data_IF_893067463066
#
_entry.id   IF_893067463066
#
_cell.length_a   1.000
_cell.length_b   1.000
_cell.length_c   1.000
_cell.angle_alpha   90.00
_cell.angle_beta   90.00
_cell.angle_gamma   90.00
#
_symmetry.space_group_name_H-M   'P 1'
#
loop_
_entity.id
_entity.type
_entity.pdbx_description
1 polymer ?
#
# COMPACT_ATOMS: atom_id res chain seq x y z
N UNK A 1 -6.98 -18.55 1.61
CA UNK A 1 -5.93 -17.55 1.59
C UNK A 1 -6.40 -16.60 2.43
N UNK A 2 -6.74 -16.16 3.60
CA UNK A 2 -7.55 -15.16 3.87
C UNK A 2 -7.55 -13.50 3.17
N UNK A 3 -8.18 -12.83 2.48
CA UNK A 3 -7.93 -11.85 1.75
C UNK A 3 -7.84 -10.47 1.69
N UNK A 4 -6.89 -10.82 2.65
CA UNK A 4 -5.80 -8.79 3.28
C UNK A 4 -5.88 -8.59 1.99
N UNK A 5 -6.56 -7.57 1.64
CA UNK A 5 -5.93 -6.41 0.07
C UNK A 5 -4.61 -6.12 0.65
N UNK A 6 -3.79 -6.89 -0.59
CA UNK A 6 -2.22 -6.54 0.17
C UNK A 6 -1.65 -5.36 0.50
N UNK A 7 -2.47 -4.44 0.24
CA UNK A 7 -2.31 -2.92 0.08
C UNK A 7 -2.85 -2.60 1.28
N UNK A 8 -3.94 -2.82 1.82
CA UNK A 8 -5.46 -2.00 2.28
C UNK A 8 -4.89 -1.43 3.97
N UNK A 9 -3.62 -2.12 4.53
CA UNK A 9 -3.18 -1.93 5.50
C UNK A 9 -2.62 -0.56 5.79
N UNK A 10 -1.70 -0.61 4.02
CA UNK A 10 -0.89 0.78 4.18
C UNK A 10 -2.06 1.83 3.97
N UNK A 11 -3.26 1.70 3.87
CA UNK A 11 -4.45 2.88 4.36
C UNK A 11 -4.82 3.53 5.16
N UNK A 12 -4.88 1.79 6.08
CA UNK A 12 -5.06 1.83 7.71
C UNK A 12 -3.83 3.10 8.05
N UNK A 13 -2.50 2.54 7.77
CA UNK A 13 -1.52 3.39 8.14
C UNK A 13 -1.49 4.42 7.85
N UNK A 14 -1.67 4.65 6.25
CA UNK A 14 -1.63 6.48 6.17
C UNK A 14 -2.77 7.06 7.00
N UNK A 15 -3.73 6.56 7.43
CA UNK A 15 -4.83 7.13 8.01
C UNK A 15 -3.74 7.66 9.56
N UNK A 16 -3.47 6.19 10.34
CA UNK A 16 -2.59 6.72 11.42
C UNK A 16 -1.74 7.90 11.33
N UNK A 17 -0.70 7.67 10.30
CA UNK A 17 0.14 8.58 10.44
C UNK A 17 -0.38 10.24 9.84
N UNK A 18 -1.55 10.51 9.35
CA UNK A 18 -2.71 11.81 9.38
C UNK A 18 -2.94 12.36 10.91
N UNK A 19 -3.30 11.07 11.37
CA UNK A 19 -3.37 11.83 12.68
C UNK A 19 -2.21 12.37 13.46
N UNK A 20 -0.92 11.75 13.76
CA UNK A 20 0.25 11.56 13.92
C UNK A 20 0.68 13.07 13.48
N UNK A 21 0.60 13.50 12.13
CA UNK A 21 0.76 14.80 11.42
C UNK A 21 -0.16 15.18 11.75
N UNK A 22 -1.53 15.90 12.13
CA UNK A 22 -2.46 16.56 12.45
C UNK A 22 -1.83 17.29 13.80
N UNK A 23 -1.80 15.75 14.62
CA UNK A 23 -1.58 16.64 16.36
C UNK A 23 -0.01 17.25 16.04
N UNK A 24 0.89 16.71 15.41
CA UNK A 24 2.22 17.07 15.39
C UNK A 24 2.18 19.14 14.79
N UNK A 25 1.41 19.19 14.03
CA UNK A 25 0.72 20.18 13.34
C UNK A 25 0.47 21.29 14.06
N UNK A 26 -1.07 20.53 14.80
CA UNK A 26 -1.49 21.09 15.76
C UNK A 26 -0.85 22.09 17.70
N UNK A 27 -0.38 20.51 17.73
CA UNK A 27 0.87 20.66 18.86
C UNK A 27 2.26 22.08 18.84
N UNK A 28 2.78 21.85 17.42
CA UNK A 28 4.29 22.43 17.26
C UNK A 28 3.79 24.05 16.60
N UNK A 29 3.15 24.01 15.64
CA UNK A 29 2.63 25.24 15.00
C UNK A 29 1.38 26.05 15.70
N UNK A 30 0.44 25.38 15.99
CA UNK A 30 -0.81 26.34 16.87
C UNK A 30 -0.95 26.31 17.87
N UNK A 31 0.00 25.38 18.71
CA UNK A 31 -0.21 25.74 20.05
C UNK A 31 -1.49 24.76 20.96
N UNK A 32 -1.75 24.07 19.97
CA UNK A 32 -2.69 23.21 21.08
C UNK A 32 -3.92 23.83 20.95
N UNK A 33 -4.40 25.22 19.70
CA UNK A 33 -5.80 25.66 19.67
C UNK A 33 -6.48 25.11 19.14
N UNK A 34 -6.72 23.84 18.16
CA UNK A 34 -7.48 23.47 17.19
C UNK A 34 -7.96 21.93 17.79
N UNK A 35 -7.73 21.75 19.02
CA UNK A 35 -8.29 20.71 19.68
C UNK A 35 -9.99 20.35 19.94
N UNK A 36 -10.46 19.67 19.34
CA UNK A 36 -11.71 19.22 19.33
C UNK A 36 -12.90 19.89 18.54
N UNK A 37 -11.98 20.52 17.48
CA UNK A 37 -12.33 21.18 16.36
C UNK A 37 -12.06 20.20 15.21
N UNK A 38 -13.43 20.73 14.32
CA UNK A 38 -13.73 20.26 12.98
C UNK A 38 -12.74 20.59 12.02
N UNK A 39 -11.38 21.66 12.27
CA UNK A 39 -10.24 21.84 11.56
C UNK A 39 -9.19 20.36 12.05
N UNK A 40 -8.79 20.14 12.94
CA UNK A 40 -8.20 18.94 13.17
C UNK A 40 -8.73 17.92 12.46
N UNK A 41 -9.99 17.44 12.46
CA UNK A 41 -10.26 16.48 11.55
C UNK A 41 -9.89 16.50 10.00
N UNK A 42 -9.89 17.90 9.69
CA UNK A 42 -9.92 18.42 8.33
C UNK A 42 -8.15 17.65 8.07
N UNK A 43 -7.62 18.00 8.89
CA UNK A 43 -5.92 18.09 8.95
C UNK A 43 -5.58 16.69 8.63
N UNK A 44 -6.13 16.12 10.02
CA UNK A 44 -6.00 14.25 9.90
C UNK A 44 -5.95 13.82 8.29
N UNK A 45 -7.60 14.21 7.92
CA UNK A 45 -7.91 13.48 6.85
C UNK A 45 -7.06 13.91 5.65
N UNK A 46 -6.83 15.37 5.44
CA UNK A 46 -5.77 16.20 4.64
C UNK A 46 -4.27 15.21 4.27
N UNK A 47 -3.71 15.02 5.43
CA UNK A 47 -3.03 13.92 5.91
C UNK A 47 -3.01 12.85 4.85
N UNK A 48 -4.14 12.30 5.50
CA UNK A 48 -4.21 10.60 5.24
C UNK A 48 -4.43 10.40 3.55
N UNK A 49 -5.02 11.58 3.27
CA UNK A 49 -5.10 11.55 1.73
C UNK A 49 -3.70 11.61 0.75
N UNK A 50 -2.98 12.68 0.90
CA UNK A 50 -1.79 12.90 0.77
C UNK A 50 -0.72 11.64 0.93
N UNK A 51 -0.65 11.20 1.76
CA UNK A 51 0.04 9.53 2.51
C UNK A 51 -0.65 8.60 1.41
N UNK A 52 -1.81 8.65 1.25
CA UNK A 52 -2.96 7.81 0.55
C UNK A 52 -2.14 8.21 -1.39
N UNK A 53 -2.16 9.23 -1.30
CA UNK A 53 -1.97 10.03 -3.24
C UNK A 53 -0.37 9.48 -3.50
N UNK A 54 0.23 9.59 -2.70
CA UNK A 54 1.74 9.41 -2.58
C UNK A 54 1.90 7.51 -2.95
N UNK A 55 1.18 6.85 -2.11
CA UNK A 55 1.47 5.71 -2.19
C UNK A 55 0.69 4.84 -2.96
N UNK A 56 -0.67 5.50 -3.74
CA UNK A 56 -0.98 4.82 -4.91
C UNK A 56 -0.37 5.66 -6.31
N UNK A 57 0.41 6.48 -5.90
CA UNK A 57 1.28 7.08 -7.27
C UNK A 57 2.49 5.87 -7.49
N UNK A 58 3.04 5.59 -6.73
CA UNK A 58 4.64 5.40 -6.44
C UNK A 58 4.91 4.17 -5.77
N UNK A 59 3.97 3.72 -4.88
CA UNK A 59 4.37 2.52 -4.18
C UNK A 59 3.25 0.94 -4.88
N UNK A 60 2.26 1.34 -4.69
CA UNK A 60 1.60 0.88 -5.21
C UNK A 60 2.20 0.10 -6.96
N UNK A 61 2.36 0.84 -7.67
CA UNK A 61 2.76 0.47 -9.45
C UNK A 61 4.20 -0.25 -9.09
N UNK A 62 4.75 0.06 -7.63
CA UNK A 62 5.99 -0.95 -8.10
C UNK A 62 5.98 -1.68 -7.27
N UNK A 63 4.98 -1.65 -6.45
CA UNK A 63 4.72 -3.56 -6.14
C UNK A 63 3.77 -4.25 -6.69
N UNK A 64 2.63 -4.14 -7.48
CA UNK A 64 1.82 -4.62 -8.23
C UNK A 64 3.00 -4.92 -9.36
N UNK A 65 4.12 -4.80 -9.64
CA UNK A 65 4.80 -5.18 -10.73
C UNK A 65 4.76 -7.01 -11.11
N UNK A 66 4.88 -7.21 -12.56
CA UNK A 66 4.58 -9.06 -12.55
C UNK A 66 5.73 -9.56 -12.30
N UNK A 67 5.72 -10.33 -11.97
CA UNK A 67 6.27 -11.24 -11.16
C UNK A 67 6.94 -12.86 -12.14
N UNK A 68 7.18 -13.21 -12.27
CA UNK A 68 7.48 -14.29 -12.88
C UNK A 68 7.23 -15.59 -11.75
N UNK A 69 6.46 -16.45 -11.95
CA UNK A 69 6.21 -17.56 -11.14
C UNK A 69 7.47 -18.49 -11.45
N UNK A 70 7.96 -18.52 -10.62
CA UNK A 70 8.71 -19.89 -10.41
C UNK A 70 8.45 -21.27 -10.31
N UNK A 71 9.17 -22.55 -10.70
CA UNK A 71 8.61 -23.35 -10.29
C UNK A 71 9.99 -24.19 -9.84
N UNK A 72 9.81 -25.08 -9.06
CA UNK A 72 11.11 -25.82 -8.77
C UNK A 72 10.59 -27.34 -9.23
N UNK A 73 11.77 -27.22 -9.89
CA UNK A 73 11.87 -28.49 -10.88
C UNK A 73 12.98 -29.54 -11.03
N UNK A 74 12.86 -30.93 -10.70
CA UNK A 74 14.47 -31.88 -9.91
C UNK A 74 15.40 -31.73 -11.31
N UNK A 75 16.51 -31.60 -10.73
CA UNK A 75 18.13 -31.49 -11.81
C UNK A 75 17.94 -32.96 -12.43
N UNK A 76 18.15 -32.88 -13.63
CA UNK A 76 18.39 -34.19 -14.76
C UNK A 76 19.48 -34.54 -14.32
N UNK A 77 20.93 -33.93 -13.89
CA UNK A 77 22.16 -34.00 -13.05
C UNK A 77 22.48 -33.09 -11.77
N UNK A 78 21.83 -34.36 -10.67
CA UNK A 78 22.89 -33.41 -9.28
C UNK A 78 24.31 -33.09 -9.76
N UNK A 79 24.30 -31.67 -9.02
CA UNK A 79 26.11 -31.29 -8.92
C UNK A 79 25.85 -30.73 -7.41
N UNK A 80 27.03 -31.04 -6.96
CA UNK A 80 27.38 -30.33 -5.63
C UNK A 80 28.59 -29.08 -6.02
N UNK A 81 27.78 -28.72 -5.04
CA UNK A 81 28.15 -26.79 -4.73
C UNK A 81 29.93 -26.61 -4.25
N UNK A 82 30.66 -25.91 -4.34
CA UNK A 82 31.74 -25.91 -3.58
C UNK A 82 31.75 -25.87 -2.41
N UNK A 83 30.63 -25.39 -1.70
CA UNK A 83 30.31 -26.22 -0.22
C UNK A 83 29.78 -27.55 0.13
N UNK A 84 30.35 -27.92 -0.53
CA UNK A 84 30.02 -29.81 -0.26
C UNK A 84 28.56 -30.02 -0.73
N UNK A 85 27.31 -29.50 -0.80
CA UNK A 85 25.90 -29.61 -0.81
C UNK A 85 25.62 -29.95 -2.22
N UNK A 86 25.05 -31.02 -2.06
CA UNK A 86 24.27 -31.54 -3.06
C UNK A 86 22.63 -31.22 -3.60
N UNK A 87 23.20 -30.08 -4.73
CA UNK A 87 21.52 -29.65 -5.12
C UNK A 87 21.35 -30.44 -6.06
N UNK A 88 19.76 -30.88 -5.41
CA UNK A 88 19.04 -32.09 -6.75
C UNK A 88 17.88 -31.10 -7.55
N UNK A 89 17.78 -29.87 -6.83
CA UNK A 89 16.45 -28.61 -7.09
C UNK A 89 16.69 -27.61 -7.92
N UNK A 90 16.03 -27.48 -8.87
CA UNK A 90 16.84 -26.15 -9.44
C UNK A 90 15.13 -25.20 -9.66
N UNK A 91 15.05 -23.78 -9.33
CA UNK A 91 14.54 -23.00 -9.49
C UNK A 91 14.32 -22.23 -10.64
N UNK A 92 13.66 -22.67 -11.53
CA UNK A 92 13.70 -21.50 -12.78
C UNK A 92 12.16 -21.44 -13.22
N UNK A 93 11.85 -20.21 -14.55
CA UNK A 93 10.64 -19.32 -14.31
C UNK A 93 9.30 -20.37 -14.98
N UNK A 94 8.39 -20.49 -14.68
CA UNK A 94 7.39 -20.86 -15.49
C UNK A 94 7.25 -20.57 -16.83
N UNK A 95 7.74 -21.64 -18.34
CA UNK A 95 7.23 -21.05 -18.95
C UNK A 95 5.95 -21.82 -19.65
N UNK A 96 4.89 -20.77 -20.29
CA UNK A 96 3.74 -21.16 -21.55
C UNK A 96 4.35 -22.09 -22.13
N UNK A 97 3.47 -22.87 -22.93
CA UNK A 97 3.59 -23.72 -24.33
C UNK A 97 4.42 -22.63 -25.17
N UNK A 98 4.42 -21.61 -25.32
CA UNK A 98 5.05 -21.00 -26.89
C UNK A 98 6.17 -20.36 -25.89
N UNK A 99 7.25 -20.75 -25.02
CA UNK A 99 7.83 -20.77 -24.66
C UNK A 99 8.36 -19.33 -23.37
N UNK A 100 7.24 -18.11 -23.35
CA UNK A 100 6.98 -17.25 -22.96
C UNK A 100 7.02 -17.52 -21.03
N UNK A 101 8.03 -16.47 -20.46
CA UNK A 101 7.08 -16.32 -18.86
C UNK A 101 5.93 -16.22 -18.84
N UNK A 102 5.25 -17.19 -17.41
CA UNK A 102 4.30 -17.43 -17.20
C UNK A 102 4.76 -16.02 -15.95
N UNK A 103 3.74 -15.21 -16.12
CA UNK A 103 3.60 -13.84 -15.09
C UNK A 103 2.20 -13.64 -14.25
N UNK A 104 2.81 -13.89 -13.24
CA UNK A 104 1.53 -13.55 -12.50
C UNK A 104 1.44 -12.49 -12.07
N UNK A 105 0.12 -11.65 -12.32
CA UNK A 105 -0.08 -9.79 -12.06
C UNK A 105 -1.11 -10.45 -11.06
N UNK A 106 -0.36 -10.43 -9.59
CA UNK A 106 -1.55 -10.13 -8.53
C UNK A 106 -2.51 -9.43 -8.40
N UNK A 107 -4.02 -8.97 -8.65
CA UNK A 107 -4.96 -8.45 -9.22
C UNK A 107 -5.83 -8.38 -7.63
N UNK A 108 -5.51 -7.38 -7.32
CA UNK A 108 -6.45 -7.42 -5.75
C UNK A 108 -8.19 -7.75 -6.29
N UNK A 109 -8.79 -8.08 -5.83
CA UNK A 109 -9.79 -8.93 -6.16
C UNK A 109 -10.63 -8.09 -4.48
N UNK A 110 -11.38 -6.85 -5.44
CA UNK A 110 -12.85 -6.00 -4.73
C UNK A 110 -13.60 -6.63 -3.25
N UNK A 111 -12.54 -6.19 -2.25
CA UNK A 111 -13.00 -5.92 -0.85
C UNK A 111 -12.64 -5.17 -0.34
N UNK A 112 -12.91 -4.47 0.66
CA UNK A 112 -12.04 -2.86 1.34
C UNK A 112 -10.87 -2.06 0.75
N UNK A 113 -11.58 -1.43 0.32
CA UNK A 113 -11.12 -0.19 0.01
C UNK A 113 -10.19 -0.36 -1.84
N UNK A 114 -10.55 0.73 -2.35
CA UNK A 114 -9.73 0.55 -3.55
C UNK A 114 -8.60 1.53 -3.51
N UNK A 115 -7.48 1.34 -3.11
CA UNK A 115 -6.51 2.11 -2.25
C UNK A 115 -5.72 2.83 -3.33
N UNK A 116 -6.32 2.14 -4.51
CA UNK A 116 -5.92 3.40 -5.72
C UNK A 116 -7.07 4.81 -5.57
N UNK A 117 -7.60 4.58 -5.15
CA UNK A 117 -9.01 6.01 -5.39
C UNK A 117 -9.11 6.33 -3.37
N UNK A 118 -9.01 5.52 -2.61
CA UNK A 118 -9.01 6.11 -1.29
C UNK A 118 -8.80 7.20 -1.18
N UNK A 119 -7.49 7.81 -1.38
CA UNK A 119 -7.41 9.43 -1.32
C UNK A 119 -8.22 10.17 -1.59
N UNK A 120 -9.29 10.41 -2.98
CA UNK A 120 -10.29 10.74 -3.32
C UNK A 120 -11.42 10.73 -2.12
N UNK A 121 -11.27 9.98 -1.19
CA UNK A 121 -12.99 9.79 -0.18
C UNK A 121 -12.20 10.79 1.15
N UNK A 122 -10.77 10.42 1.61
CA UNK A 122 -10.18 10.96 2.65
C UNK A 122 -10.08 12.48 2.22
N UNK A 123 -9.51 13.21 0.72
CA UNK A 123 -9.94 13.77 0.23
C UNK A 123 -11.04 15.22 0.58
N UNK A 124 -12.07 14.11 -0.21
CA UNK A 124 -13.55 15.12 -0.06
C UNK A 124 -14.04 15.15 1.45
N UNK A 125 -13.72 14.25 2.44
CA UNK A 125 -14.12 14.32 3.97
C UNK A 125 -13.21 15.66 4.20
N UNK A 126 -11.65 15.57 4.19
CA UNK A 126 -11.15 16.81 4.42
C UNK A 126 -11.60 17.94 3.72
N UNK A 127 -11.95 18.03 3.05
CA UNK A 127 -12.67 19.62 2.14
C UNK A 127 -13.96 19.83 2.86
N UNK A 128 -15.25 18.55 3.06
CA UNK A 128 -16.08 18.99 3.93
C UNK A 128 -15.79 19.10 5.21
N UNK A 129 -15.28 18.62 6.03
CA UNK A 129 -14.84 19.08 7.49
C UNK A 129 -14.05 20.45 7.33
N UNK A 130 -13.38 20.99 6.57
CA UNK A 130 -12.94 22.65 6.37
C UNK A 130 -14.17 23.06 6.18
N UNK A 131 -14.87 23.17 5.23
CA UNK A 131 -16.02 24.42 5.15
C UNK A 131 -17.01 23.98 6.76
N UNK A 132 -17.03 22.90 6.88
CA UNK A 132 -18.09 23.11 8.16
C UNK A 132 -17.06 23.57 9.42
N UNK A 133 -15.63 23.23 9.39
CA UNK A 133 -15.05 24.08 10.37
C UNK A 133 -15.24 25.95 10.01
N UNK A 134 -15.74 26.29 8.75
CA UNK A 134 -15.47 27.80 7.94
C UNK A 134 -16.66 28.69 8.76
N UNK A 135 -18.16 27.53 8.76
CA UNK A 135 -19.47 27.87 9.53
C UNK A 135 -19.34 28.27 10.82
N UNK A 136 -19.07 26.91 11.51
CA UNK A 136 -19.11 26.70 12.66
C UNK A 136 -18.18 27.74 13.51
N UNK A 137 -16.58 27.96 13.09
CA UNK A 137 -16.10 28.83 13.64
C UNK A 137 -16.44 29.73 13.61
#
# INVERSE_FOLDING_TARGET
MIIWTRWGFLSFLAVGLGVLCAFGVDTLLLGGIVEGSPWLGALVLGFAALINFVLARWVYPALDKPRPVTITRPLQMPYRTPDGRVVTEETVPALDPEGRPVVVRPVSTLFFIPARYFFIILGLGAVALAIVALVTG
#
